data_IF_189109541295
#
_entry.id   IF_189109541295
#
_cell.length_a   1.000
_cell.length_b   1.000
_cell.length_c   1.000
_cell.angle_alpha   90.00
_cell.angle_beta   90.00
_cell.angle_gamma   90.00
#
_symmetry.space_group_name_H-M   'P 1'
#
loop_
_entity.id
_entity.type
_entity.pdbx_description
1 polymer ?
#
# COMPACT_ATOMS: atom_id res chain seq x y z
N UNK A 1 -47.35 54.93 12.48
CA UNK A 1 -48.16 53.24 12.38
C UNK A 1 -48.13 52.56 11.40
N UNK A 2 -48.44 53.35 9.97
CA UNK A 2 -48.70 52.27 8.90
C UNK A 2 -46.68 51.95 8.46
N UNK A 3 -46.07 52.44 8.39
CA UNK A 3 -44.14 52.06 8.43
C UNK A 3 -43.85 51.17 8.98
N UNK A 4 -44.11 51.19 10.45
CA UNK A 4 -43.92 50.20 11.04
C UNK A 4 -44.60 48.76 11.16
N UNK A 5 -45.85 48.82 10.51
CA UNK A 5 -46.09 47.61 10.04
C UNK A 5 -45.87 47.21 8.92
N UNK A 6 -45.51 47.78 8.24
CA UNK A 6 -45.12 47.17 6.75
C UNK A 6 -44.01 46.56 6.91
N UNK A 7 -42.63 47.11 7.61
CA UNK A 7 -41.46 46.52 7.83
C UNK A 7 -41.57 45.30 8.97
N UNK A 8 -42.28 44.90 10.26
CA UNK A 8 -43.15 43.90 10.41
C UNK A 8 -43.25 42.53 9.86
N UNK A 9 -44.24 42.78 8.07
CA UNK A 9 -44.56 42.04 7.59
C UNK A 9 -43.31 41.81 6.90
N UNK A 10 -42.61 42.51 5.96
CA UNK A 10 -41.25 42.06 5.29
C UNK A 10 -40.53 41.54 5.85
N UNK A 11 -40.05 41.99 7.22
CA UNK A 11 -39.10 41.03 7.62
C UNK A 11 -38.71 39.38 7.44
N UNK A 12 -40.09 38.84 7.81
CA UNK A 12 -40.45 37.07 7.60
C UNK A 12 -40.02 36.95 6.30
N UNK A 13 -41.39 37.77 5.40
CA UNK A 13 -41.14 37.58 4.02
C UNK A 13 -39.32 37.46 3.20
N UNK A 14 -38.49 38.07 3.89
CA UNK A 14 -36.75 38.07 3.21
C UNK A 14 -36.36 37.10 3.75
N UNK A 15 -36.62 36.48 5.34
CA UNK A 15 -35.86 35.48 5.90
C UNK A 15 -36.28 33.88 4.86
N UNK A 16 -37.51 33.88 4.15
CA UNK A 16 -38.00 32.57 3.42
C UNK A 16 -37.18 33.03 2.55
N UNK A 17 -37.06 33.59 1.79
CA UNK A 17 -36.09 34.03 0.15
C UNK A 17 -34.85 33.21 0.51
N UNK A 18 -34.35 33.55 1.40
CA UNK A 18 -32.60 32.60 1.81
C UNK A 18 -32.06 31.83 1.81
N UNK A 19 -33.02 30.57 1.11
CA UNK A 19 -32.49 29.26 0.95
C UNK A 19 -32.35 29.01 -0.55
N UNK A 20 -31.12 29.38 -0.88
CA UNK A 20 -30.48 29.17 -1.88
C UNK A 20 -30.12 27.51 -1.82
N UNK A 21 -30.74 26.59 -2.78
CA UNK A 21 -30.03 25.65 -2.87
C UNK A 21 -28.88 24.67 -3.83
N UNK A 22 -27.96 24.57 -2.76
CA UNK A 22 -26.02 24.42 -3.39
C UNK A 22 -26.60 23.09 -3.84
N UNK A 23 -26.19 23.86 -5.26
CA UNK A 23 -25.88 22.06 -5.92
C UNK A 23 -24.19 21.72 -6.18
N UNK A 24 -23.71 21.85 -5.61
CA UNK A 24 -22.42 21.30 -5.05
C UNK A 24 -22.74 19.98 -4.73
N UNK A 25 -22.31 19.30 -6.00
CA UNK A 25 -21.84 17.50 -5.70
C UNK A 25 -20.72 17.45 -4.69
N UNK A 26 -21.89 16.23 -3.41
CA UNK A 26 -20.81 16.06 -2.32
C UNK A 26 -19.07 15.44 -2.52
N UNK A 27 -17.90 16.06 -2.41
CA UNK A 27 -16.83 15.55 -2.95
C UNK A 27 -16.49 13.97 -2.33
N UNK A 28 -16.79 12.89 -2.95
CA UNK A 28 -16.27 11.70 -2.56
C UNK A 28 -14.93 11.76 -1.85
N UNK A 29 -14.87 10.96 -0.69
CA UNK A 29 -13.61 10.55 -0.06
C UNK A 29 -13.74 8.92 -0.13
N UNK A 30 -12.59 7.96 -0.08
CA UNK A 30 -12.11 7.05 -0.31
C UNK A 30 -10.80 6.56 0.04
N UNK A 31 -10.91 4.96 0.78
CA UNK A 31 -9.06 4.64 0.72
C UNK A 31 -8.97 4.25 -0.81
N UNK A 32 -7.48 4.04 -0.61
CA UNK A 32 -6.98 3.70 -1.47
C UNK A 32 -5.98 2.44 -0.86
N UNK A 33 -6.76 1.25 -1.51
CA UNK A 33 -5.88 0.41 -0.92
C UNK A 33 -4.90 -0.45 -2.12
N UNK A 34 -3.83 -1.16 -1.21
CA UNK A 34 -2.75 -1.87 -2.33
C UNK A 34 -2.31 -3.11 -1.39
N UNK A 35 -2.28 -4.52 -2.23
CA UNK A 35 -1.75 -5.45 -1.82
C UNK A 35 -0.03 -5.17 -1.06
N UNK A 36 -0.09 -5.11 0.04
CA UNK A 36 1.74 -5.23 0.66
C UNK A 36 2.01 -6.75 0.98
N UNK A 37 2.97 -7.00 0.69
CA UNK A 37 3.63 -8.27 1.10
C UNK A 37 5.34 -8.35 1.44
N UNK A 38 5.57 -8.52 2.70
CA UNK A 38 7.17 -8.74 2.90
C UNK A 38 7.98 -9.88 2.74
N UNK A 39 9.22 -9.88 1.87
CA UNK A 39 9.09 -10.65 1.42
C UNK A 39 10.87 -11.07 2.46
N UNK A 40 11.28 -12.51 2.75
CA UNK A 40 12.06 -12.56 3.43
C UNK A 40 12.84 -13.99 2.95
N UNK A 41 14.40 -14.00 2.97
CA UNK A 41 14.70 -15.14 3.03
C UNK A 41 14.44 -16.45 3.88
N UNK A 42 14.24 -17.48 3.09
CA UNK A 42 14.05 -18.51 4.02
C UNK A 42 15.00 -19.18 5.17
N UNK A 43 16.14 -18.93 4.77
CA UNK A 43 17.21 -18.72 6.03
C UNK A 43 17.92 -17.80 6.68
N UNK A 44 18.60 -17.69 7.44
CA UNK A 44 19.49 -16.64 7.95
C UNK A 44 20.83 -16.21 7.11
N UNK A 45 21.41 -15.30 6.95
CA UNK A 45 22.80 -15.20 6.45
C UNK A 45 23.06 -13.49 6.31
N UNK A 46 23.88 -12.77 5.88
CA UNK A 46 24.68 -11.71 5.61
C UNK A 46 24.38 -11.75 3.96
N UNK A 47 23.49 -10.41 3.89
CA UNK A 47 23.44 -10.14 2.42
C UNK A 47 24.83 -9.31 1.81
N UNK A 48 25.36 -10.38 0.51
CA UNK A 48 26.10 -10.00 -0.07
C UNK A 48 26.09 -9.07 -0.84
N UNK A 49 24.84 -8.79 -1.61
CA UNK A 49 24.34 -8.30 -2.96
C UNK A 49 22.72 -7.77 -2.61
N UNK A 50 23.10 -6.95 -3.12
CA UNK A 50 21.32 -5.80 -3.48
C UNK A 50 21.33 -6.18 -4.94
N UNK A 51 20.29 -6.26 -5.67
CA UNK A 51 20.28 -6.33 -7.42
C UNK A 51 18.95 -5.12 -7.70
N UNK A 52 17.83 -4.96 -6.74
CA UNK A 52 17.31 -3.88 -7.37
C UNK A 52 16.93 -2.71 -6.47
N UNK A 53 16.63 -1.60 -6.77
CA UNK A 53 16.39 -0.87 -6.43
C UNK A 53 14.86 -0.25 -6.46
N UNK A 54 14.78 0.91 -5.08
CA UNK A 54 13.00 1.35 -4.64
C UNK A 54 12.49 1.85 -5.78
N UNK A 55 11.64 1.70 -6.13
CA UNK A 55 10.83 1.78 -7.02
C UNK A 55 11.20 1.00 -8.44
N UNK A 56 11.13 -0.40 -8.46
CA UNK A 56 11.76 -1.08 -9.74
C UNK A 56 10.52 -1.83 -9.81
N UNK A 57 10.21 -2.06 -10.80
CA UNK A 57 9.11 -2.98 -11.00
C UNK A 57 9.89 -5.12 -11.36
N UNK A 58 8.91 -6.02 -10.37
CA UNK A 58 9.21 -6.71 -10.19
C UNK A 58 8.94 -8.02 -10.72
N UNK A 59 8.76 -9.06 -11.43
CA UNK A 59 8.41 -10.16 -11.75
C UNK A 59 8.16 -11.59 -10.84
N UNK A 60 7.27 -12.39 -10.98
CA UNK A 60 7.48 -13.67 -10.02
C UNK A 60 8.50 -14.27 -10.61
N UNK A 61 10.00 -14.55 -9.33
CA UNK A 61 10.95 -15.22 -9.85
C UNK A 61 12.37 -14.56 -9.99
N UNK A 62 11.84 -13.48 -9.98
CA UNK A 62 13.17 -12.03 -9.99
C UNK A 62 13.84 -12.11 -8.65
N UNK A 63 15.29 -12.27 -8.96
CA UNK A 63 16.24 -12.13 -7.96
C UNK A 63 16.30 -10.83 -7.07
N UNK A 64 16.10 -10.54 -5.71
CA UNK A 64 16.16 -9.58 -5.19
C UNK A 64 17.36 -8.95 -4.47
N UNK A 65 17.63 -10.07 -3.97
CA UNK A 65 19.40 -10.06 -2.89
C UNK A 65 20.16 -11.43 -3.47
N UNK A 66 20.94 -11.67 -2.94
CA UNK A 66 21.86 -12.64 -2.37
C UNK A 66 22.50 -12.67 -1.14
N UNK A 67 22.24 -14.01 -0.31
CA UNK A 67 23.02 -13.48 1.06
C UNK A 67 23.91 -15.31 0.91
N UNK A 68 24.79 -14.93 2.02
CA UNK A 68 26.04 -15.53 2.14
C UNK A 68 25.15 -17.10 2.17
N UNK A 69 25.63 -18.12 1.14
CA UNK A 69 25.25 -19.49 1.61
C UNK A 69 26.16 -20.67 1.43
N UNK A 70 27.22 -20.35 2.04
CA UNK A 70 28.99 -21.20 1.99
C UNK A 70 28.46 -22.33 2.62
N UNK A 71 27.70 -22.15 4.03
CA UNK A 71 27.55 -23.20 4.67
C UNK A 71 26.47 -24.48 3.67
N UNK A 72 25.18 -23.57 3.44
CA UNK A 72 24.60 -24.20 2.72
C UNK A 72 25.07 -25.20 1.29
N UNK A 73 25.90 -24.23 0.76
CA UNK A 73 26.16 -25.40 -0.63
C UNK A 73 27.86 -26.53 0.37
N UNK A 74 28.15 -26.18 1.28
CA UNK A 74 29.16 -27.27 1.91
C UNK A 74 28.37 -28.20 2.27
N UNK A 75 27.16 -28.20 2.62
CA UNK A 75 25.91 -29.09 3.69
C UNK A 75 25.59 -30.40 2.38
N UNK A 76 25.02 -29.58 1.46
CA UNK A 76 24.58 -30.12 0.19
C UNK A 76 25.68 -30.90 -0.55
N UNK A 77 26.95 -30.49 -0.95
CA UNK A 77 27.77 -30.95 -1.19
C UNK A 77 27.97 -32.64 -0.13
N UNK A 78 28.24 -32.73 0.91
CA UNK A 78 28.52 -33.52 1.98
C UNK A 78 27.19 -34.55 1.67
N UNK A 79 25.55 -34.25 1.49
CA UNK A 79 24.71 -35.01 1.22
C UNK A 79 25.03 -35.64 -0.24
N UNK A 80 25.54 -34.94 -0.95
CA UNK A 80 25.24 -35.38 -2.49
C UNK A 80 26.32 -36.62 -2.53
N UNK A 81 27.73 -36.16 -1.46
CA UNK A 81 28.82 -37.74 -1.55
C UNK A 81 28.21 -38.69 -0.40
N UNK A 82 27.61 -38.76 0.44
CA UNK A 82 26.89 -39.16 0.61
C UNK A 82 25.52 -40.33 0.17
N UNK A 83 25.26 -39.70 -0.70
CA UNK A 83 23.87 -40.34 -1.69
C UNK A 83 25.05 -41.21 -2.21
N UNK A 84 26.00 -40.51 -3.31
CA UNK A 84 26.79 -41.48 -3.96
C UNK A 84 27.47 -42.37 -3.77
N UNK A 85 28.05 -42.79 -2.25
CA UNK A 85 28.76 -43.41 -1.77
C UNK A 85 27.82 -44.64 -1.39
N UNK A 86 26.14 -44.57 -0.84
CA UNK A 86 25.34 -45.25 -0.59
C UNK A 86 24.73 -45.74 -2.40
N UNK A 87 24.57 -45.57 -3.13
CA UNK A 87 23.94 -45.96 -4.50
C UNK A 87 25.30 -47.14 -4.84
N UNK A 88 26.59 -46.92 -4.74
CA UNK A 88 27.29 -48.23 -5.29
C UNK A 88 27.32 -49.25 -3.96
#
# INVERSE_FOLDING_TARGET
MNRILMILCALPLLAVASCGRNTAVPGGSGLIEATEVTISSETSGRIERVYVDEGDRLLPGDTIALIDTVTLSLKLRQAEAMKAAAET
#
